data_IF_441337531645
#
_entry.id   IF_441337531645
#
_cell.length_a   1.000
_cell.length_b   1.000
_cell.length_c   1.000
_cell.angle_alpha   90.00
_cell.angle_beta   90.00
_cell.angle_gamma   90.00
#
_symmetry.space_group_name_H-M   'P 1'
#
loop_
_entity.id
_entity.type
_entity.pdbx_description
1 polymer ?
#
# COMPACT_ATOMS: atom_id res chain seq x y z
N UNK A 1 58.97 27.99 20.68
CA UNK A 1 59.15 26.62 20.81
C UNK A 1 57.55 26.12 19.79
N UNK A 2 57.48 26.00 18.42
CA UNK A 2 56.75 25.56 17.69
C UNK A 2 57.37 24.18 17.17
N UNK A 3 56.30 22.94 17.37
CA UNK A 3 56.98 21.89 16.67
C UNK A 3 56.06 21.76 15.20
N UNK A 4 57.01 21.66 14.03
CA UNK A 4 56.58 21.26 12.72
C UNK A 4 56.24 19.93 12.63
N UNK A 5 55.36 19.37 11.80
CA UNK A 5 54.92 18.56 11.01
C UNK A 5 56.25 17.57 10.19
N UNK A 6 55.65 16.41 10.31
CA UNK A 6 56.16 15.27 9.11
C UNK A 6 54.83 14.39 8.28
N UNK A 7 54.52 15.36 7.20
CA UNK A 7 54.00 13.90 6.11
C UNK A 7 54.58 12.70 5.75
N UNK A 8 54.05 11.48 6.07
CA UNK A 8 54.21 10.70 4.91
C UNK A 8 53.44 9.49 5.18
N UNK A 9 53.09 9.03 4.38
CA UNK A 9 52.79 9.01 3.07
C UNK A 9 51.50 7.43 2.86
N UNK A 10 51.03 7.96 1.41
CA UNK A 10 49.58 7.66 1.05
C UNK A 10 50.39 5.67 1.16
N UNK A 11 49.01 4.62 1.06
CA UNK A 11 48.82 3.61 0.53
C UNK A 11 48.22 2.45 1.49
N UNK A 12 47.05 2.08 1.43
CA UNK A 12 46.59 0.78 1.72
C UNK A 12 44.64 0.88 2.01
N UNK A 13 44.20 0.29 0.63
CA UNK A 13 43.14 -0.12 -0.08
C UNK A 13 42.14 -0.01 1.11
N UNK A 14 40.78 0.83 0.70
CA UNK A 14 39.66 0.67 1.34
C UNK A 14 39.02 -0.82 1.11
N UNK A 15 39.41 -1.60 1.39
CA UNK A 15 38.87 -2.41 1.07
C UNK A 15 37.41 -2.78 2.53
N UNK A 16 36.39 -2.28 1.50
CA UNK A 16 34.94 -2.29 1.73
C UNK A 16 34.14 -3.42 2.33
N UNK A 17 34.51 -4.15 3.15
CA UNK A 17 34.13 -5.12 3.80
C UNK A 17 32.76 -4.66 4.13
N UNK A 18 31.79 -3.99 2.98
CA UNK A 18 30.37 -3.41 3.74
C UNK A 18 29.69 -5.15 4.22
N UNK A 19 29.47 -5.27 5.40
CA UNK A 19 28.87 -6.53 5.84
C UNK A 19 26.96 -5.70 5.50
N UNK A 20 27.03 -6.43 4.74
CA UNK A 20 25.28 -6.61 4.53
C UNK A 20 24.70 -6.31 5.91
N UNK A 21 23.64 -4.53 6.15
CA UNK A 21 23.31 -4.68 6.53
C UNK A 21 21.78 -5.42 6.98
N UNK A 22 21.96 -6.05 8.38
CA UNK A 22 20.53 -6.91 8.47
C UNK A 22 19.26 -6.44 7.92
N UNK A 23 18.58 -6.91 6.49
CA UNK A 23 17.07 -6.67 6.10
C UNK A 23 16.10 -6.80 7.34
N UNK A 24 15.48 -6.27 7.50
CA UNK A 24 13.70 -6.69 8.18
C UNK A 24 13.86 -7.95 8.01
N UNK A 25 14.55 -9.05 7.66
CA UNK A 25 14.56 -10.64 7.83
C UNK A 25 14.26 -10.81 9.01
N UNK A 26 13.01 -10.72 9.79
CA UNK A 26 12.48 -11.04 11.24
C UNK A 26 12.46 -12.36 10.76
N UNK A 27 12.69 -13.63 11.09
CA UNK A 27 12.68 -14.85 11.24
C UNK A 27 12.37 -15.02 12.75
N UNK A 28 11.89 -13.92 13.53
CA UNK A 28 11.68 -13.99 15.13
C UNK A 28 9.73 -13.23 14.42
N UNK A 29 8.69 -14.61 14.89
CA UNK A 29 7.34 -13.85 14.98
C UNK A 29 7.35 -12.94 16.41
N UNK A 30 7.48 -11.82 16.02
CA UNK A 30 7.10 -10.79 17.14
C UNK A 30 6.12 -10.89 17.63
N UNK A 31 5.42 -10.79 19.09
CA UNK A 31 3.75 -11.07 19.61
C UNK A 31 2.97 -9.98 19.45
N UNK A 32 1.42 -10.82 18.99
CA UNK A 32 0.65 -10.06 19.28
C UNK A 32 0.39 -8.66 19.01
N UNK A 33 0.46 -8.20 17.64
CA UNK A 33 0.10 -7.14 16.35
C UNK A 33 -0.95 -8.02 15.82
N UNK A 34 -2.48 -6.85 16.15
CA UNK A 34 -3.97 -6.83 15.00
C UNK A 34 -2.93 -6.36 14.28
N UNK A 35 -2.35 -5.88 13.39
CA UNK A 35 -1.77 -5.27 12.37
C UNK A 35 -1.43 -6.21 11.34
N UNK A 36 -1.15 -5.59 10.19
CA UNK A 36 -0.77 -6.38 8.36
C UNK A 36 0.51 -7.65 8.98
N UNK A 37 0.27 -8.16 8.08
CA UNK A 37 1.21 -9.27 7.99
C UNK A 37 3.30 -8.85 7.32
N UNK A 38 2.94 -7.69 7.09
CA UNK A 38 3.81 -6.99 6.57
C UNK A 38 4.79 -6.46 7.52
N UNK A 39 6.16 -6.58 7.71
CA UNK A 39 7.17 -6.08 8.65
C UNK A 39 6.77 -4.22 8.62
N UNK A 40 6.54 -3.86 7.39
CA UNK A 40 6.31 -2.44 7.38
C UNK A 40 4.62 -1.89 7.73
N UNK A 41 3.75 -2.64 8.27
CA UNK A 41 2.76 -2.23 8.02
C UNK A 41 2.16 -3.30 9.53
N UNK A 42 3.03 -3.81 10.15
CA UNK A 42 2.25 -4.42 10.84
C UNK A 42 1.67 -3.71 12.46
N UNK A 43 1.88 -2.50 12.27
CA UNK A 43 1.62 -1.58 13.45
C UNK A 43 0.32 -0.90 12.88
N UNK A 44 -0.83 -1.10 12.08
CA UNK A 44 -1.62 -0.76 11.39
C UNK A 44 -2.62 -1.44 10.92
N UNK A 45 -3.95 -1.47 11.07
CA UNK A 45 -4.88 -2.14 10.49
C UNK A 45 -6.33 -1.40 10.13
N UNK A 46 -7.12 -1.54 8.98
CA UNK A 46 -8.34 -0.51 8.54
C UNK A 46 -9.34 -1.97 9.21
N UNK A 47 -10.40 -1.01 9.29
CA UNK A 47 -11.67 -1.33 10.01
C UNK A 47 -12.86 -1.10 9.13
N UNK A 48 -13.50 -1.96 8.34
CA UNK A 48 -14.33 -1.45 7.30
C UNK A 48 -15.81 -0.10 7.92
N UNK A 49 -16.06 0.63 7.01
CA UNK A 49 -17.39 1.61 7.71
C UNK A 49 -18.40 0.79 8.15
N UNK A 50 -19.04 -0.03 7.18
CA UNK A 50 -19.85 -1.20 7.13
C UNK A 50 -19.56 -2.68 7.37
N UNK A 51 -20.74 -3.28 8.39
CA UNK A 51 -20.32 -5.16 8.60
C UNK A 51 -21.34 -5.77 8.21
N UNK A 52 -21.41 -6.73 6.83
CA UNK A 52 -22.15 -7.02 6.70
C UNK A 52 -22.29 -8.15 7.47
N UNK A 53 -23.56 -8.28 8.43
CA UNK A 53 -23.95 -9.87 8.93
C UNK A 53 -25.29 -9.84 8.70
N UNK A 54 -25.67 -10.86 8.66
CA UNK A 54 -26.90 -11.57 8.12
C UNK A 54 -27.67 -11.04 7.06
N UNK A 55 -27.49 -10.72 5.91
CA UNK A 55 -28.10 -10.07 4.77
C UNK A 55 -28.31 -8.66 4.82
N UNK A 56 -27.56 -7.97 6.06
CA UNK A 56 -27.75 -7.10 6.18
C UNK A 56 -26.55 -5.75 6.48
N UNK A 57 -26.16 -4.71 6.13
CA UNK A 57 -25.35 -4.08 5.97
C UNK A 57 -25.77 -2.95 7.18
N UNK A 58 -24.97 -3.30 8.51
CA UNK A 58 -24.98 -2.28 9.52
C UNK A 58 -23.60 -1.38 9.85
N UNK A 59 -24.29 -0.20 10.44
CA UNK A 59 -22.81 0.89 10.19
C UNK A 59 -21.83 0.04 11.44
N UNK A 60 -20.77 -0.01 11.47
CA UNK A 60 -19.32 -0.21 12.50
C UNK A 60 -19.03 1.27 13.15
N UNK A 61 -19.15 1.22 14.43
CA UNK A 61 -18.44 2.57 15.37
C UNK A 61 -17.37 2.02 15.09
N UNK A 62 -16.52 0.77 14.90
CA UNK A 62 -15.22 0.89 15.55
C UNK A 62 -14.26 1.39 13.47
N UNK A 63 -15.09 1.68 13.09
CA UNK A 63 -14.84 1.98 11.91
C UNK A 63 -13.41 2.71 11.72
N UNK A 64 -12.32 3.03 10.43
CA UNK A 64 -11.29 3.95 10.51
C UNK A 64 -9.86 2.98 10.62
N UNK A 65 -8.94 3.55 10.91
CA UNK A 65 -7.62 3.05 10.66
C UNK A 65 -7.31 3.09 11.71
N UNK A 66 -6.69 2.03 12.50
CA UNK A 66 -6.38 1.62 13.88
C UNK A 66 -4.39 1.08 13.88
N UNK A 67 -4.31 1.90 15.45
CA UNK A 67 -2.67 2.14 15.31
C UNK A 67 -2.27 1.30 16.71
N UNK A 68 -1.70 0.44 16.55
CA UNK A 68 -0.60 -0.42 18.28
C UNK A 68 0.75 0.63 17.86
N UNK A 69 0.41 1.38 18.76
CA UNK A 69 1.31 2.48 18.69
C UNK A 69 2.75 2.54 19.36
N UNK A 70 2.98 1.03 20.50
CA UNK A 70 3.52 0.50 21.22
C UNK A 70 4.38 -0.33 19.68
N UNK A 71 3.90 -0.97 19.22
CA UNK A 71 4.29 -1.38 17.59
C UNK A 71 5.43 -0.42 16.73
N UNK A 72 4.44 1.00 16.79
CA UNK A 72 4.99 1.69 15.70
C UNK A 72 6.23 2.86 16.49
N UNK A 73 6.23 2.55 17.57
CA UNK A 73 7.24 3.21 18.50
C UNK A 73 8.52 2.59 17.89
N UNK A 74 8.26 1.26 18.04
CA UNK A 74 9.74 -0.11 18.01
C UNK A 74 10.30 0.29 16.64
N UNK A 75 9.27 0.24 15.71
CA UNK A 75 9.30 0.22 14.30
C UNK A 75 9.85 1.54 13.48
N UNK A 76 9.60 3.13 14.50
CA UNK A 76 10.38 3.93 13.98
C UNK A 76 11.58 4.17 14.68
N UNK A 77 11.91 3.57 15.98
CA UNK A 77 13.39 3.24 16.79
C UNK A 77 14.29 2.45 16.02
N UNK A 78 13.60 1.51 14.92
CA UNK A 78 14.87 0.60 14.60
C UNK A 78 15.00 1.43 13.19
N UNK A 79 13.95 2.24 12.63
CA UNK A 79 14.16 2.97 10.99
C UNK A 79 15.64 4.28 11.28
N UNK A 80 14.80 4.98 12.53
CA UNK A 80 15.83 6.01 13.11
C UNK A 80 17.13 5.23 12.95
N UNK A 81 17.51 4.47 14.19
CA UNK A 81 18.98 4.04 14.01
C UNK A 81 19.42 3.69 12.96
N UNK A 82 18.73 3.40 11.60
CA UNK A 82 19.00 2.96 10.15
C UNK A 82 19.76 4.49 9.93
N UNK A 83 18.57 5.64 9.80
CA UNK A 83 18.61 7.05 9.18
C UNK A 83 20.25 7.78 9.90
N UNK A 84 20.34 7.24 11.43
CA UNK A 84 21.76 7.88 12.28
C UNK A 84 22.69 6.79 11.40
N UNK A 85 22.59 6.35 11.22
CA UNK A 85 23.95 5.09 10.42
C UNK A 85 24.37 6.32 9.05
N UNK A 86 23.12 6.50 8.29
CA UNK A 86 22.75 7.22 7.00
C UNK A 86 23.85 8.34 7.44
N UNK A 87 23.53 8.97 8.58
CA UNK A 87 23.99 10.44 9.00
C UNK A 87 22.75 11.37 8.79
N UNK A 88 21.53 11.05 9.39
CA UNK A 88 20.27 11.44 9.12
C UNK A 88 20.02 12.72 10.32
N UNK A 89 19.98 13.73 10.13
CA UNK A 89 19.91 14.60 11.30
C UNK A 89 18.14 14.50 12.01
N UNK A 90 17.57 14.45 12.98
CA UNK A 90 16.41 14.25 13.75
C UNK A 90 15.90 13.31 13.14
N UNK A 91 16.49 11.81 13.28
CA UNK A 91 15.99 10.76 12.91
C UNK A 91 15.32 10.12 13.66
N UNK A 92 15.02 10.15 14.74
CA UNK A 92 13.80 9.72 15.52
C UNK A 92 12.67 10.67 15.23
N UNK A 93 12.57 11.51 14.92
CA UNK A 93 10.97 12.28 14.31
C UNK A 93 10.73 11.99 13.00
N UNK A 94 11.92 11.66 12.01
CA UNK A 94 11.62 11.65 10.96
C UNK A 94 11.22 10.10 10.13
N UNK A 95 11.73 8.86 11.03
CA UNK A 95 11.32 8.04 11.51
C UNK A 95 9.80 7.72 11.83
N UNK A 96 9.43 8.33 12.85
CA UNK A 96 8.37 8.52 13.18
C UNK A 96 7.16 8.89 12.26
N UNK A 97 7.47 9.75 11.75
CA UNK A 97 6.84 10.22 10.57
C UNK A 97 6.72 9.41 9.17
N UNK A 98 8.03 9.26 8.82
CA UNK A 98 7.97 7.84 7.26
C UNK A 98 7.41 6.82 7.56
N UNK A 99 7.37 6.30 8.78
CA UNK A 99 6.70 4.98 9.17
C UNK A 99 5.14 5.25 9.33
N UNK A 100 4.55 6.66 10.30
CA UNK A 100 3.18 6.41 9.89
C UNK A 100 2.62 6.42 8.92
N UNK A 101 3.43 7.45 8.02
CA UNK A 101 2.61 8.13 6.72
C UNK A 101 2.56 6.73 5.77
N UNK A 102 3.84 5.66 5.78
CA UNK A 102 3.54 4.77 4.87
C UNK A 102 2.52 3.51 5.25
N UNK A 103 2.40 3.19 6.61
CA UNK A 103 1.22 2.82 7.24
C UNK A 103 -0.19 2.84 7.26
N UNK A 104 -0.59 4.73 7.25
CA UNK A 104 -1.32 5.08 6.90
C UNK A 104 -1.73 5.33 5.72
N UNK A 105 -1.50 5.62 4.56
CA UNK A 105 -1.98 5.60 3.39
C UNK A 105 -2.06 4.06 2.89
N UNK A 106 -1.50 3.50 3.30
CA UNK A 106 -1.44 1.98 3.06
C UNK A 106 -2.92 1.56 3.43
N UNK A 107 -2.91 1.40 4.89
CA UNK A 107 -4.60 1.00 5.37
C UNK A 107 -5.52 2.20 4.92
N UNK A 108 -5.02 3.55 4.02
CA UNK A 108 -6.20 4.44 3.50
C UNK A 108 -6.77 3.85 2.18
N UNK A 109 -5.76 3.36 1.59
CA UNK A 109 -5.83 2.50 0.28
C UNK A 109 -7.12 1.67 0.46
N UNK A 110 -6.96 0.48 1.88
CA UNK A 110 -8.01 -0.78 2.01
C UNK A 110 -9.14 -0.03 2.49
N UNK A 111 -9.36 1.72 2.97
CA UNK A 111 -10.42 2.12 3.05
C UNK A 111 -10.89 2.80 2.16
N UNK A 112 -10.59 3.42 1.53
CA UNK A 112 -11.09 3.76 -0.04
C UNK A 112 -11.54 2.58 -1.09
N UNK A 113 -11.10 1.25 -0.82
CA UNK A 113 -11.67 0.10 -1.60
C UNK A 113 -12.69 -0.17 -1.23
N UNK A 114 -13.11 -0.46 0.14
CA UNK A 114 -14.34 -0.84 1.08
C UNK A 114 -15.12 -0.14 0.98
N UNK A 115 -14.69 1.56 0.70
CA UNK A 115 -16.22 2.18 0.70
C UNK A 115 -16.15 2.70 -0.34
N UNK A 116 -15.62 2.06 -1.71
CA UNK A 116 -16.29 1.82 -3.20
C UNK A 116 -17.41 0.76 -3.11
N UNK A 117 -16.55 -0.55 -2.16
CA UNK A 117 -17.20 -2.05 -2.93
C UNK A 117 -19.07 -1.36 -1.81
N UNK A 118 -18.71 -1.07 -0.13
CA UNK A 118 -20.38 -0.57 0.49
C UNK A 118 -21.10 0.20 -0.38
N UNK A 119 -20.27 1.10 -0.66
CA UNK A 119 -21.54 1.97 -1.86
C UNK A 119 -21.90 1.19 -3.29
N UNK A 120 -21.54 0.41 -3.45
CA UNK A 120 -21.99 -0.35 -4.52
C UNK A 120 -23.08 -1.41 -3.77
N UNK A 121 -22.48 -2.07 -3.17
CA UNK A 121 -23.66 -3.12 -2.17
C UNK A 121 -24.92 -2.34 -1.94
N UNK A 122 -24.84 -1.45 -0.71
CA UNK A 122 -25.97 -0.37 -1.05
C UNK A 122 -26.78 -0.24 -2.31
N UNK A 123 -25.98 0.08 -3.13
CA UNK A 123 -26.89 0.37 -4.78
C UNK A 123 -27.36 -1.36 -4.98
N UNK A 124 -26.93 -2.03 -4.81
CA UNK A 124 -27.57 -3.50 -5.15
C UNK A 124 -29.09 -3.85 -4.16
N UNK A 125 -28.89 -3.31 -2.74
CA UNK A 125 -29.82 -3.61 -1.78
C UNK A 125 -31.01 -2.06 -2.13
N UNK A 126 -30.59 -1.28 -2.62
CA UNK A 126 -31.87 -0.89 -3.12
C UNK A 126 -32.94 -1.13 -4.41
N UNK A 127 -31.50 -1.76 -5.52
CA UNK A 127 -32.66 -2.08 -6.24
C UNK A 127 -33.20 -3.60 -5.75
N UNK A 128 -32.54 -4.62 -5.27
CA UNK A 128 -33.08 -5.91 -4.89
C UNK A 128 -33.65 -6.08 -3.46
N UNK A 129 -33.33 -5.28 -3.13
CA UNK A 129 -33.46 -5.20 -1.28
C UNK A 129 -33.42 -6.69 -0.54
N UNK A 130 -31.58 -7.28 -1.40
CA UNK A 130 -30.65 -7.85 -0.64
C UNK A 130 -29.59 -8.00 -0.94
N UNK A 131 -28.45 -8.34 -0.71
CA UNK A 131 -26.91 -8.13 -0.92
C UNK A 131 -26.84 -9.26 -1.30
N UNK A 132 -25.93 -9.57 -2.28
CA UNK A 132 -25.23 -11.13 -2.64
C UNK A 132 -24.79 -11.58 -1.86
N UNK A 133 -25.09 -13.13 -1.62
CA UNK A 133 -24.31 -13.94 -0.77
C UNK A 133 -23.01 -14.02 -0.84
N UNK A 134 -22.32 -13.75 -2.23
CA UNK A 134 -20.94 -14.11 -2.78
C UNK A 134 -20.01 -12.90 -2.25
N UNK A 135 -20.89 -11.50 -2.05
CA UNK A 135 -20.05 -10.51 -1.08
C UNK A 135 -19.81 -10.96 0.60
N UNK A 136 -20.61 -11.80 1.80
CA UNK A 136 -20.14 -12.12 2.50
C UNK A 136 -18.59 -13.40 2.47
N UNK A 137 -18.65 -13.87 0.84
CA UNK A 137 -17.72 -15.14 1.47
C UNK A 137 -15.90 -14.14 0.95
N UNK A 138 -15.57 -13.50 0.11
CA UNK A 138 -14.34 -13.41 -0.11
C UNK A 138 -14.09 -12.34 1.13
N UNK A 139 -14.41 -11.24 2.02
CA UNK A 139 -13.63 -11.00 3.20
C UNK A 139 -13.26 -12.09 4.25
N UNK A 140 -14.49 -13.22 4.49
CA UNK A 140 -14.03 -14.29 4.87
C UNK A 140 -13.06 -15.48 4.44
N UNK A 141 -13.06 -15.59 3.41
CA UNK A 141 -11.99 -16.71 2.69
C UNK A 141 -10.61 -15.86 2.67
N UNK A 142 -10.27 -14.31 2.13
CA UNK A 142 -9.29 -13.29 2.30
C UNK A 142 -8.71 -13.40 3.48
N UNK A 143 -9.60 -13.23 4.96
CA UNK A 143 -8.96 -13.54 6.21
C UNK A 143 -8.51 -15.26 6.34
N UNK A 144 -8.90 -16.13 5.95
CA UNK A 144 -8.37 -17.47 6.36
C UNK A 144 -7.27 -17.64 5.93
N UNK A 145 -7.27 -16.38 4.34
CA UNK A 145 -5.80 -16.99 3.72
C UNK A 145 -4.89 -15.79 3.76
N UNK A 146 -5.35 -14.72 4.12
CA UNK A 146 -4.23 -13.96 4.77
C UNK A 146 -3.22 -14.80 5.84
N UNK A 147 -3.55 -15.10 6.84
CA UNK A 147 -3.20 -15.78 8.03
C UNK A 147 -2.30 -16.65 7.53
N UNK A 148 -2.60 -17.23 6.75
CA UNK A 148 -1.96 -18.72 6.35
C UNK A 148 -0.35 -19.08 5.99
N UNK A 149 0.09 -18.36 4.97
CA UNK A 149 1.06 -18.57 4.69
C UNK A 149 1.89 -17.00 3.90
N UNK A 150 3.35 -16.99 3.36
CA UNK A 150 3.55 -16.28 2.68
C UNK A 150 3.51 -16.61 1.08
N UNK A 151 2.50 -16.98 1.09
CA UNK A 151 2.62 -17.75 -0.59
C UNK A 151 0.98 -17.18 -1.45
N UNK A 152 0.43 -15.95 -0.42
CA UNK A 152 -0.64 -15.95 -1.35
C UNK A 152 -0.77 -14.58 -2.25
N UNK A 153 0.40 -14.53 -3.22
CA UNK A 153 0.66 -13.50 -4.16
C UNK A 153 -0.62 -13.34 -4.81
N UNK A 154 -1.77 -13.74 -4.80
CA UNK A 154 -3.10 -13.26 -5.24
C UNK A 154 -3.87 -12.46 -4.60
N UNK A 155 -3.14 -11.71 -3.39
CA UNK A 155 -4.01 -11.42 -2.42
C UNK A 155 -3.59 -9.53 -3.11
N UNK A 156 -4.12 -9.36 -4.44
CA UNK A 156 -3.41 -7.91 -5.38
C UNK A 156 -3.84 -6.81 -4.50
N UNK A 157 -5.12 -6.56 -3.89
CA UNK A 157 -5.25 -5.42 -2.66
C UNK A 157 -3.73 -5.08 -2.26
N UNK A 158 -3.29 -5.59 -1.56
CA UNK A 158 -1.65 -5.28 -1.33
C UNK A 158 -0.91 -5.03 -1.87
N UNK A 159 -0.80 -5.25 -3.10
CA UNK A 159 -0.37 -5.01 -4.48
C UNK A 159 -0.48 -3.54 -5.01
N UNK A 160 -1.52 -3.27 -5.13
CA UNK A 160 -2.62 -2.09 -5.02
C UNK A 160 -2.16 -0.99 -4.44
N UNK A 161 -2.67 -1.34 -3.00
CA UNK A 161 -1.93 -0.47 -1.68
C UNK A 161 -0.51 -0.17 -1.95
N UNK A 162 0.55 -0.53 -1.81
CA UNK A 162 1.66 -0.41 -1.97
C UNK A 162 1.97 0.60 -3.17
N UNK A 163 0.97 0.01 -4.12
CA UNK A 163 1.42 0.80 -5.46
C UNK A 163 0.89 2.40 -5.27
N UNK A 164 -0.30 2.21 -4.91
CA UNK A 164 -1.28 3.48 -4.62
C UNK A 164 -0.06 4.84 -3.85
N UNK A 165 1.00 3.95 -3.06
CA UNK A 165 1.75 4.55 -2.07
C UNK A 165 2.76 5.61 -3.09
N UNK A 166 3.69 4.58 -3.86
CA UNK A 166 4.32 5.01 -4.97
C UNK A 166 3.88 5.67 -6.25
N UNK A 167 2.33 5.45 -6.99
CA UNK A 167 1.80 6.31 -7.66
C UNK A 167 1.63 7.52 -7.09
N UNK A 168 1.32 8.02 -6.45
CA UNK A 168 0.92 9.42 -5.79
C UNK A 168 1.83 10.50 -5.83
N UNK A 169 1.37 11.08 -7.34
CA UNK A 169 2.65 11.96 -7.65
C UNK A 169 2.32 13.59 -7.16
N UNK A 170 1.91 13.34 -6.50
CA UNK A 170 1.14 15.01 -5.64
C UNK A 170 2.11 14.60 -4.56
N UNK A 171 2.09 14.15 -3.63
CA UNK A 171 3.05 13.84 -2.17
C UNK A 171 3.62 12.73 -1.57
N UNK A 172 3.43 11.21 -2.06
CA UNK A 172 3.97 10.24 -1.48
C UNK A 172 5.12 9.40 -2.41
N UNK A 173 4.92 9.21 -3.99
CA UNK A 173 5.93 8.69 -5.00
C UNK A 173 7.54 9.56 -4.67
N UNK A 174 7.17 10.43 -4.28
CA UNK A 174 8.74 11.24 -3.78
C UNK A 174 9.49 10.84 -2.51
N UNK A 175 8.86 9.91 -1.73
CA UNK A 175 9.37 9.57 -0.95
C UNK A 175 9.85 7.77 -1.18
N UNK A 176 9.79 7.13 -2.03
CA UNK A 176 9.35 5.82 -2.55
C UNK A 176 10.99 5.44 -2.27
N UNK A 177 12.09 5.93 -2.51
CA UNK A 177 13.75 5.55 -2.41
C UNK A 177 13.45 5.64 -1.32
N UNK A 178 12.90 6.61 0.17
CA UNK A 178 12.92 6.28 1.69
C UNK A 178 12.75 5.23 2.46
N UNK A 179 11.25 4.84 1.51
CA UNK A 179 10.35 3.52 1.83
C UNK A 179 11.23 2.48 1.50
N UNK A 180 11.76 2.43 0.30
CA UNK A 180 12.70 1.02 0.28
C UNK A 180 13.56 1.06 0.86
N UNK A 181 14.63 2.25 1.11
CA UNK A 181 16.29 2.26 2.07
C UNK A 181 15.83 2.03 3.49
N UNK A 182 14.57 2.38 4.10
CA UNK A 182 14.63 1.54 5.30
C UNK A 182 13.49 0.40 5.85
N UNK A 183 13.43 -0.09 4.60
CA UNK A 183 12.82 -1.29 4.47
C UNK A 183 11.19 -1.46 4.71
N UNK A 184 10.63 -0.28 4.44
CA UNK A 184 9.28 0.02 4.90
C UNK A 184 8.24 -0.91 3.27
N UNK A 185 9.07 -0.48 2.60
CA UNK A 185 8.68 -0.50 1.20
C UNK A 185 9.27 -1.96 0.73
N UNK A 186 8.76 -2.88 0.06
CA UNK A 186 9.26 -4.25 -0.15
C UNK A 186 9.89 -3.79 -1.41
N UNK A 187 11.34 -4.37 -1.84
CA UNK A 187 11.97 -4.59 -2.98
C UNK A 187 10.99 -5.32 -3.73
N UNK A 188 10.79 -5.01 -5.30
CA UNK A 188 9.86 -5.48 -6.01
C UNK A 188 10.76 -7.01 -6.49
N UNK A 189 11.08 -7.14 -6.31
CA UNK A 189 11.54 -8.93 -6.12
C UNK A 189 11.99 -9.95 -4.94
N UNK A 190 11.28 -9.03 -3.69
CA UNK A 190 11.00 -9.85 -2.42
C UNK A 190 10.16 -10.72 -2.41
N UNK A 191 10.28 -11.72 -2.87
CA UNK A 191 8.77 -12.59 -2.99
C UNK A 191 8.70 -13.11 -1.86
N UNK A 192 9.44 -12.84 -0.69
CA UNK A 192 8.95 -13.67 0.28
C UNK A 192 8.13 -12.44 1.36
N UNK A 193 8.25 -11.29 1.00
CA UNK A 193 6.84 -10.68 1.01
C UNK A 193 5.81 -10.55 0.13
N UNK A 194 5.75 -11.39 -0.41
CA UNK A 194 4.82 -11.76 -0.96
C UNK A 194 3.72 -10.47 -1.70
N UNK A 195 2.04 -10.53 -2.19
CA UNK A 195 1.64 -9.49 -2.51
C UNK A 195 2.01 -8.17 -2.30
N UNK A 196 2.57 -7.63 -1.38
CA UNK A 196 3.14 -6.47 -0.68
C UNK A 196 4.51 -6.11 -1.86
N UNK A 197 4.89 -7.04 -2.47
CA UNK A 197 6.58 -6.76 -3.57
C UNK A 197 5.66 -6.72 -4.91
N UNK A 198 4.67 -7.01 -5.11
CA UNK A 198 4.54 -7.11 -6.77
C UNK A 198 4.20 -5.61 -7.00
N UNK A 199 3.96 -4.88 -6.21
CA UNK A 199 3.75 -3.13 -6.81
C UNK A 199 4.38 -2.39 -7.86
N UNK A 200 5.47 -2.63 -8.03
CA UNK A 200 6.38 -1.83 -8.86
C UNK A 200 5.30 -1.72 -10.28
N UNK A 201 5.20 -2.82 -11.18
CA UNK A 201 4.39 -2.63 -12.98
C UNK A 201 3.47 -2.06 -12.24
N UNK A 202 2.22 -2.20 -11.04
CA UNK A 202 1.33 -1.79 -11.39
C UNK A 202 1.51 0.09 -10.54
N UNK A 203 2.54 0.53 -10.21
CA UNK A 203 2.73 1.25 -9.73
C UNK A 203 2.98 2.40 -10.76
N UNK A 204 3.76 1.85 -12.12
CA UNK A 204 4.39 2.49 -12.95
C UNK A 204 3.44 2.43 -14.20
N UNK A 205 2.87 1.48 -14.12
CA UNK A 205 1.62 1.55 -15.55
C UNK A 205 0.33 1.31 -15.18
N UNK A 206 -0.27 1.96 -16.08
CA UNK A 206 -1.60 2.33 -15.69
C UNK A 206 -2.46 1.76 -15.84
N UNK A 207 -2.58 0.95 -17.12
CA UNK A 207 -3.37 -0.20 -17.34
C UNK A 207 -3.20 -1.68 -16.17
N UNK A 208 -2.11 -2.02 -16.21
CA UNK A 208 -1.98 -2.94 -14.89
C UNK A 208 -2.58 -2.46 -13.88
N UNK A 209 -2.46 -1.41 -13.50
CA UNK A 209 -3.07 -0.99 -11.89
C UNK A 209 -4.62 -0.95 -11.97
N UNK A 210 -5.04 -0.87 -13.40
CA UNK A 210 -6.88 -0.70 -13.51
C UNK A 210 -6.87 -2.13 -13.68
N UNK A 211 -6.43 -3.27 -14.02
CA UNK A 211 -6.37 -4.69 -14.46
C UNK A 211 -6.67 -5.06 -13.15
N UNK A 212 -5.53 -5.03 -12.20
CA UNK A 212 -4.91 -5.36 -10.98
C UNK A 212 -6.70 -5.00 -10.26
N UNK A 213 -6.75 -3.76 -9.92
CA UNK A 213 -8.32 -3.11 -9.63
C UNK A 213 -9.62 -3.78 -9.91
N UNK A 214 -9.50 -4.08 -11.51
CA UNK A 214 -10.45 -5.37 -11.82
C UNK A 214 -10.53 -6.56 -11.11
N UNK A 215 -9.47 -7.05 -11.19
CA UNK A 215 -9.30 -8.61 -10.31
C UNK A 215 -9.82 -8.35 -9.14
N UNK A 216 -9.29 -7.48 -7.92
CA UNK A 216 -9.92 -7.40 -6.99
C UNK A 216 -11.63 -6.97 -6.81
N UNK A 217 -12.28 -6.09 -7.64
CA UNK A 217 -13.53 -5.77 -8.08
C UNK A 217 -14.15 -7.49 -8.17
N UNK A 218 -13.69 -8.17 -8.99
CA UNK A 218 -13.92 -9.52 -9.61
C UNK A 218 -13.90 -10.40 -8.26
N UNK A 219 -12.70 -10.30 -7.51
CA UNK A 219 -12.71 -10.87 -6.38
C UNK A 219 -13.47 -11.22 -5.13
N UNK A 220 -14.60 -9.63 -4.60
CA UNK A 220 -14.94 -9.30 -4.21
C UNK A 220 -16.77 -9.40 -4.62
N UNK A 221 -16.79 -9.46 -5.89
CA UNK A 221 -18.30 -10.08 -6.34
C UNK A 221 -18.28 -11.45 -6.62
N UNK A 222 -17.49 -11.96 -7.07
CA UNK A 222 -17.80 -13.52 -6.78
C UNK A 222 -17.85 -14.23 -5.53
N UNK A 223 -16.96 -13.46 -4.59
CA UNK A 223 -16.74 -14.12 -3.76
C UNK A 223 -15.12 -15.14 -3.61
N UNK A 224 -14.82 -14.88 -4.38
CA UNK A 224 -13.59 -15.98 -5.07
C UNK A 224 -11.76 -15.12 -4.96
N UNK A 225 -11.33 -16.05 -4.00
CA UNK A 225 -9.87 -15.19 -4.13
C UNK A 225 -9.07 -15.46 -5.49
N UNK A 226 -9.22 -16.51 -5.91
CA UNK A 226 -9.72 -16.70 -7.92
C UNK A 226 -9.78 -17.11 -8.36
N UNK A 227 -11.11 -15.26 -8.69
CA UNK A 227 -12.12 -15.69 -9.54
C UNK A 227 -11.52 -15.86 -11.10
N UNK A 228 -10.16 -15.76 -11.64
CA UNK A 228 -10.18 -16.00 -13.01
C UNK A 228 -9.60 -17.22 -13.25
N UNK A 229 -9.11 -18.04 -12.22
CA UNK A 229 -8.36 -19.47 -12.11
C UNK A 229 -7.05 -19.52 -12.40
N UNK A 230 -6.17 -18.28 -12.11
CA UNK A 230 -5.06 -17.91 -12.87
C UNK A 230 -3.86 -18.99 -12.07
N UNK A 231 -4.59 -19.54 -10.75
CA UNK A 231 -3.68 -19.96 -9.75
C UNK A 231 -3.27 -21.12 -10.25
N UNK A 232 -3.75 -22.20 -10.64
CA UNK A 232 -3.05 -23.33 -11.65
C UNK A 232 -1.95 -23.05 -12.95
N UNK A 233 -2.23 -21.99 -13.44
CA UNK A 233 -1.30 -21.54 -14.39
C UNK A 233 0.26 -20.62 -13.61
N UNK A 234 -0.19 -20.56 -12.43
CA UNK A 234 1.06 -19.91 -12.15
C UNK A 234 2.24 -20.92 -10.66
N UNK A 235 1.24 -21.79 -10.02
CA UNK A 235 1.93 -23.10 -9.67
C UNK A 235 2.39 -23.62 -11.15
N UNK A 236 1.99 -24.12 -11.95
CA UNK A 236 2.89 -24.71 -13.47
C UNK A 236 3.84 -23.43 -13.71
N UNK A 237 3.89 -22.16 -13.55
CA UNK A 237 5.10 -21.72 -14.06
C UNK A 237 6.05 -21.89 -12.68
N UNK A 238 5.52 -21.85 -11.20
CA UNK A 238 6.48 -22.14 -10.39
C UNK A 238 7.47 -23.93 -10.16
N UNK A 239 6.20 -24.87 -10.66
CA UNK A 239 6.92 -26.14 -10.48
C UNK A 239 8.09 -26.11 -11.99
N UNK A 240 8.09 -25.66 -13.03
CA UNK A 240 9.10 -25.47 -13.96
C UNK A 240 10.13 -24.92 -14.44
N UNK A 241 10.29 -23.61 -13.30
CA UNK A 241 10.96 -22.08 -13.17
C UNK A 241 11.45 -22.02 -11.86
N UNK A 242 10.55 -22.36 -11.47
CA UNK A 242 10.85 -21.64 -9.54
C UNK A 242 10.10 -20.68 -9.01
N UNK A 243 9.50 -20.46 -7.58
CA UNK A 243 8.76 -19.42 -7.24
C UNK A 243 9.24 -18.10 -7.94
N UNK A 244 10.59 -17.93 -8.03
CA UNK A 244 10.73 -16.12 -9.10
C UNK A 244 9.63 -16.06 -9.95
N UNK A 245 10.10 -17.45 -11.04
CA UNK A 245 9.32 -17.21 -11.96
C UNK A 245 8.10 -17.28 -12.19
N UNK A 246 7.17 -17.59 -11.08
CA UNK A 246 5.95 -17.12 -10.97
C UNK A 246 5.07 -16.49 -10.15
N UNK A 247 6.13 -16.13 -9.52
CA UNK A 247 6.30 -14.40 -8.76
C UNK A 247 6.31 -13.85 -9.96
N UNK A 248 7.09 -13.62 -10.83
CA UNK A 248 7.14 -12.13 -12.16
C UNK A 248 6.21 -12.97 -12.95
N UNK A 249 5.33 -14.41 -13.15
CA UNK A 249 4.50 -14.26 -14.14
C UNK A 249 3.20 -13.71 -13.63
N UNK A 250 3.12 -13.62 -12.17
CA UNK A 250 1.79 -13.00 -11.89
C UNK A 250 0.56 -11.93 -11.98
N UNK A 251 1.48 -11.00 -12.22
CA UNK A 251 0.47 -10.05 -12.80
C UNK A 251 0.56 -9.82 -14.19
N UNK A 252 1.34 -10.64 -14.71
CA UNK A 252 0.89 -10.53 -16.17
C UNK A 252 -0.58 -11.99 -16.34
N UNK A 253 -0.46 -13.14 -15.70
CA UNK A 253 -1.45 -14.02 -15.34
C UNK A 253 -2.38 -13.28 -15.42
N UNK A 254 -2.45 -12.54 -14.60
CA UNK A 254 -3.83 -11.81 -14.02
C UNK A 254 -4.50 -10.66 -15.16
N UNK A 255 -3.27 -9.83 -15.74
CA UNK A 255 -3.73 -8.88 -16.85
C UNK A 255 -4.11 -9.40 -17.58
N UNK A 256 -3.73 -10.56 -18.19
CA UNK A 256 -4.19 -11.35 -19.75
C UNK A 256 -5.61 -12.09 -19.55
N UNK A 257 -5.94 -12.28 -17.99
CA UNK A 257 -6.67 -12.54 -17.46
C UNK A 257 -8.40 -12.13 -17.14
N UNK A 258 -7.82 -10.82 -17.09
CA UNK A 258 -8.61 -9.36 -16.99
C UNK A 258 -8.87 -8.54 -17.92
N UNK A 259 -7.98 -7.99 -19.07
CA UNK A 259 -7.99 -7.27 -20.04
C UNK A 259 -8.85 -8.44 -21.42
N UNK A 260 -9.91 -7.84 -21.37
CA UNK A 260 -10.44 -8.22 -22.23
C UNK A 260 -10.06 -8.21 -23.98
N UNK A 261 -9.65 -9.55 -24.61
CA UNK A 261 -8.95 -9.35 -26.05
C UNK A 261 -9.29 -8.71 -26.92
N UNK A 262 -11.03 -8.29 -26.89
CA UNK A 262 -12.09 -7.10 -27.73
C UNK A 262 -12.50 -6.35 -26.76
N UNK A 263 -12.63 -4.96 -27.02
CA UNK A 263 -13.37 -4.08 -26.38
C UNK A 263 -13.93 -3.11 -27.72
N UNK A 264 -15.01 -3.62 -28.04
CA UNK A 264 -15.81 -3.26 -29.28
C UNK A 264 -16.24 -1.90 -28.82
N UNK A 265 -15.38 -0.60 -29.01
CA UNK A 265 -16.47 0.27 -28.78
C UNK A 265 -17.80 1.24 -28.26
N UNK A 266 -17.45 2.45 -27.49
CA UNK A 266 -18.66 2.90 -26.80
C UNK A 266 -19.53 2.58 -26.51
N UNK A 267 -20.22 2.37 -24.99
CA UNK A 267 -20.51 2.15 -24.05
C UNK A 267 -20.77 1.50 -22.92
N UNK A 268 -19.51 1.46 -22.19
CA UNK A 268 -19.37 0.51 -21.29
C UNK A 268 -19.83 1.06 -19.92
N UNK A 269 -21.32 0.75 -19.45
CA UNK A 269 -21.63 0.92 -18.43
C UNK A 269 -21.82 -0.74 -17.19
N UNK A 270 -21.68 -1.59 -18.49
CA UNK A 270 -21.77 -3.11 -18.05
C UNK A 270 -20.62 -3.51 -18.80
N UNK A 271 -20.34 -5.18 -17.85
CA UNK A 271 -19.33 -6.39 -18.36
C UNK A 271 -20.38 -7.19 -18.18
N UNK A 272 -20.17 -8.53 -19.91
CA UNK A 272 -20.87 -9.53 -18.95
C UNK A 272 -20.30 -10.70 -18.86
N UNK A 273 -20.95 -11.43 -17.80
CA UNK A 273 -19.91 -12.47 -17.14
C UNK A 273 -19.81 -13.84 -17.99
N UNK A 274 -18.99 -14.72 -17.75
CA UNK A 274 -19.02 -15.78 -18.58
C UNK A 274 -20.28 -16.60 -19.34
N UNK A 275 -21.43 -16.24 -18.49
CA UNK A 275 -22.83 -16.64 -18.72
C UNK A 275 -23.56 -16.04 -19.00
N UNK A 276 -22.86 -14.81 -19.81
CA UNK A 276 -23.68 -13.27 -20.28
C UNK A 276 -24.85 -12.91 -19.60
N UNK A 277 -24.60 -12.62 -17.99
CA UNK A 277 -25.12 -11.52 -17.44
C UNK A 277 -24.49 -10.12 -17.33
N UNK A 278 -25.10 -8.89 -17.64
CA UNK A 278 -24.68 -7.59 -17.33
C UNK A 278 -24.34 -7.77 -15.96
N UNK A 279 -23.09 -6.97 -15.55
CA UNK A 279 -22.46 -6.74 -14.18
C UNK A 279 -22.18 -5.55 -14.47
N UNK A 280 -22.44 -4.45 -13.50
CA UNK A 280 -22.59 -3.29 -13.59
C UNK A 280 -20.97 -2.59 -13.75
N UNK A 281 -20.76 -2.26 -14.24
CA UNK A 281 -19.18 -1.89 -14.62
C UNK A 281 -18.87 -0.09 -13.50
N UNK A 282 -18.29 -0.36 -12.33
CA UNK A 282 -17.90 0.22 -11.71
C UNK A 282 -16.06 1.04 -12.45
N UNK A 283 -16.24 1.20 -13.60
CA UNK A 283 -15.22 1.48 -14.59
C UNK A 283 -14.85 2.89 -13.38
N UNK A 284 -13.21 2.88 -12.97
CA UNK A 284 -12.49 3.41 -12.07
C UNK A 284 -11.82 2.33 -10.94
N UNK A 285 -10.59 2.29 -11.52
CA UNK A 285 -9.92 1.98 -10.06
C UNK A 285 -10.05 2.48 -8.85
N UNK A 286 -8.99 2.11 -7.88
CA UNK A 286 -9.26 2.65 -7.21
C UNK A 286 -8.43 4.12 -6.63
N UNK A 287 -9.13 5.33 -7.85
CA UNK A 287 -8.22 6.80 -8.56
C UNK A 287 -8.46 7.23 -7.23
N UNK A 288 -9.09 7.60 -6.23
CA UNK A 288 -9.15 8.35 -5.34
C UNK A 288 -7.90 8.99 -4.70
N UNK A 289 -7.91 10.77 -5.08
CA UNK A 289 -6.32 11.45 -4.79
C UNK A 289 -6.77 11.52 -2.92
N UNK A 290 -5.93 12.17 -2.69
CA UNK A 290 -5.97 12.01 -1.10
C UNK A 290 -6.56 12.94 -0.23
N UNK A 291 -7.52 14.01 -0.61
CA UNK A 291 -8.35 15.04 -0.41
C UNK A 291 -9.55 14.53 0.66
N UNK A 292 -9.61 12.88 1.04
CA UNK A 292 -10.66 12.91 1.95
C UNK A 292 -9.75 11.73 3.27
N UNK A 293 -8.41 11.76 3.30
CA UNK A 293 -7.40 10.90 4.23
C UNK A 293 -7.87 11.95 5.86
N UNK A 294 -8.17 13.42 5.47
CA UNK A 294 -8.38 13.36 6.85
C UNK A 294 -9.61 13.37 7.22
N UNK A 295 -10.80 13.07 6.91
CA UNK A 295 -12.06 12.74 7.21
C UNK A 295 -12.14 10.87 7.70
N UNK A 296 -10.78 10.39 7.84
CA UNK A 296 -10.78 8.75 8.22
C UNK A 296 -10.55 8.86 9.71
N UNK A 297 -11.82 8.20 10.70
CA UNK A 297 -10.80 8.43 12.12
C UNK A 297 -9.95 7.30 12.51
N UNK A 298 -9.13 7.92 13.53
CA UNK A 298 -7.58 7.67 14.00
C UNK A 298 -7.93 6.90 15.42
N UNK A 299 -7.86 5.53 15.08
CA UNK A 299 -8.01 4.64 16.49
C UNK A 299 -6.36 4.38 17.02
N UNK A 300 -5.97 4.92 18.15
CA UNK A 300 -5.04 4.64 18.77
C UNK A 300 -4.56 3.87 19.96
N UNK A 301 -3.83 2.83 19.97
CA UNK A 301 -4.37 1.60 20.78
C UNK A 301 -2.48 1.82 21.18
N UNK A 302 -2.77 0.98 22.98
CA UNK A 302 -1.35 1.12 23.68
C UNK A 302 -0.79 2.49 24.22
N UNK A 303 0.82 2.20 25.00
CA UNK A 303 0.85 3.28 25.58
C UNK A 303 1.73 4.72 25.36
N UNK A 304 2.01 4.53 23.71
CA UNK A 304 2.46 5.80 22.95
C UNK A 304 0.90 6.81 22.53
N UNK A 305 -0.15 6.48 22.27
CA UNK A 305 -1.17 6.75 21.96
C UNK A 305 -1.49 7.86 22.30
N UNK A 306 -1.04 8.85 23.16
CA UNK A 306 -1.17 10.33 23.12
C UNK A 306 -0.12 11.08 22.31
N UNK A 307 0.89 10.45 22.33
CA UNK A 307 2.08 11.27 21.60
C UNK A 307 1.28 11.07 20.30
N UNK A 308 0.98 9.57 19.52
CA UNK A 308 0.33 9.70 18.43
C UNK A 308 -0.20 10.56 17.81
N UNK A 309 -1.58 10.84 18.67
CA UNK A 309 -2.54 11.71 18.74
C UNK A 309 -2.42 12.74 18.69
N UNK A 310 -1.39 13.71 19.37
CA UNK A 310 -0.73 14.96 19.20
C UNK A 310 -0.40 15.30 18.09
N UNK A 311 0.23 14.28 17.20
CA UNK A 311 1.11 14.60 15.91
C UNK A 311 0.31 14.22 14.88
N UNK A 312 -0.61 13.17 14.73
CA UNK A 312 -1.23 12.65 13.45
C UNK A 312 -2.78 12.98 13.70
N UNK A 313 -3.18 13.23 15.04
CA UNK A 313 -4.70 13.52 14.85
C UNK A 313 -5.15 15.03 14.70
N UNK A 314 -6.22 15.00 14.37
CA UNK A 314 -7.35 16.03 13.71
C UNK A 314 -6.83 17.66 14.35
N UNK A 315 -6.59 17.53 15.39
CA UNK A 315 -5.96 18.73 15.99
C UNK A 315 -4.68 19.58 16.24
N UNK A 316 -4.15 18.54 15.00
CA UNK A 316 -2.43 19.50 14.75
C UNK A 316 -2.81 19.76 13.09
N UNK A 317 -2.31 20.63 13.26
CA UNK A 317 -2.89 21.53 11.95
C UNK A 317 -1.48 21.13 10.85
N UNK A 318 -0.19 20.68 11.16
CA UNK A 318 0.23 20.44 10.20
C UNK A 318 0.43 19.16 9.68
N UNK A 319 -0.84 18.16 10.47
CA UNK A 319 -0.80 16.57 9.61
C UNK A 319 -2.38 17.02 8.38
N UNK A 320 -1.95 16.60 7.37
CA UNK A 320 -1.39 15.67 7.27
C UNK A 320 0.29 16.54 6.36
N UNK A 321 -0.06 17.67 5.66
CA UNK A 321 0.68 18.52 4.82
C UNK A 321 2.27 18.84 5.29
N UNK A 322 2.35 19.72 6.47
CA UNK A 322 3.28 20.32 6.85
C UNK A 322 4.39 18.74 7.18
N UNK A 323 3.73 17.85 7.98
CA UNK A 323 4.67 16.43 8.08
C UNK A 323 5.79 15.67 6.73
N UNK A 324 4.45 15.67 5.53
CA UNK A 324 5.11 15.19 4.45
C UNK A 324 6.15 16.34 3.67
N UNK A 325 5.55 17.52 4.35
CA UNK A 325 6.73 18.12 3.47
C UNK A 325 7.84 18.72 4.16
N UNK A 326 8.19 18.22 5.53
CA UNK A 326 9.08 18.24 6.61
C UNK A 326 9.61 16.51 5.92
N UNK A 327 9.31 15.52 5.91
CA UNK A 327 10.09 14.09 5.22
C UNK A 327 10.52 14.94 3.91
N UNK A 328 9.74 15.59 2.65
CA UNK A 328 10.36 16.10 1.62
C UNK A 328 11.85 16.98 1.51
N UNK A 329 11.79 18.12 2.86
CA UNK A 329 13.03 18.16 3.09
C UNK A 329 14.28 18.37 2.99
N UNK A 330 13.99 16.82 3.80
CA UNK A 330 14.92 15.80 4.11
C UNK A 330 15.11 14.90 3.44
N UNK A 331 14.31 13.89 2.54
CA UNK A 331 15.14 12.99 1.56
C UNK A 331 14.69 13.48 0.08
N UNK A 332 14.31 14.52 -0.40
CA UNK A 332 14.35 14.87 -2.30
C UNK A 332 15.51 15.03 -2.27
N UNK A 333 15.40 13.68 -3.77
CA UNK A 333 16.75 13.97 -3.93
C UNK A 333 17.01 15.63 -4.40
N UNK A 334 17.83 16.06 -4.73
CA UNK A 334 18.75 16.90 -5.64
C UNK A 334 19.17 16.77 -7.14
N UNK A 335 18.35 15.82 -7.67
CA UNK A 335 18.42 15.92 -9.08
C UNK A 335 17.41 15.72 -9.92
N UNK A 336 17.01 16.94 -9.87
CA UNK A 336 15.84 17.35 -11.96
C UNK A 336 16.49 18.39 -11.80
N UNK A 337 16.87 18.24 -13.00
CA UNK A 337 17.56 19.71 -13.83
C UNK A 337 16.51 20.95 -13.99
N UNK A 338 16.83 22.00 -13.64
CA UNK A 338 16.90 23.40 -13.93
C UNK A 338 15.17 23.76 -14.58
N UNK A 339 14.00 22.61 -14.18
CA UNK A 339 12.94 23.31 -14.46
C UNK A 339 12.05 23.42 -13.35
N UNK A 340 11.37 24.49 -12.94
CA UNK A 340 10.37 24.46 -11.73
C UNK A 340 9.45 24.17 -11.76
N UNK A 341 9.45 22.75 -10.42
CA UNK A 341 8.28 22.00 -10.46
C UNK A 341 7.79 22.60 -9.19
N UNK A 342 7.04 24.08 -9.38
CA UNK A 342 6.22 24.34 -8.63
C UNK A 342 5.26 23.59 -8.79
N UNK A 343 4.64 22.91 -7.43
CA UNK A 343 3.39 22.05 -7.64
C UNK A 343 2.05 22.52 -7.17
N UNK A 344 2.25 23.97 -7.45
CA UNK A 344 1.04 25.13 -7.62
C UNK A 344 1.17 25.88 -9.07
N UNK A 345 2.17 25.27 -9.83
CA UNK A 345 2.66 26.53 -11.04
C UNK A 345 1.17 25.75 -12.07
N UNK A 346 0.33 27.15 -12.23
CA UNK A 346 -0.40 27.73 -12.60
C UNK A 346 -1.10 26.86 -13.82
N UNK A 347 -1.42 26.00 -14.19
CA UNK A 347 -2.01 25.12 -15.23
C UNK A 347 -3.17 24.00 -14.32
N UNK A 348 -3.54 24.65 -13.23
CA UNK A 348 -5.10 24.02 -12.76
C UNK A 348 -6.09 24.82 -13.35
N UNK A 349 -6.09 23.97 -14.25
CA UNK A 349 -7.64 23.98 -15.79
C UNK A 349 -8.62 22.68 -14.80
N UNK A 350 -8.79 22.85 -13.80
CA UNK A 350 -10.08 22.54 -12.97
C UNK A 350 -11.06 23.32 -13.56
N UNK A 351 -11.50 23.20 -14.22
CA UNK A 351 -13.12 23.42 -15.39
C UNK A 351 -14.42 22.66 -14.04
N UNK A 352 -14.58 23.46 -12.69
CA UNK A 352 -15.87 22.91 -12.28
C UNK A 352 -16.91 23.30 -13.30
N UNK A 353 -17.41 22.34 -14.20
CA UNK A 353 -18.27 22.36 -14.70
C UNK A 353 -19.57 21.73 -13.48
N UNK A 354 -20.71 22.49 -13.92
CA UNK A 354 -21.43 22.34 -12.84
C UNK A 354 -22.57 20.88 -12.47
#
# INVERSE_FOLDING_TARGET
MQPTVPMTGFTRGFDMNLKPVPRLDSKEVSPESQGENDPGLRCFWYSPMMIVSDGKMKKNNDWGIHIESDCLSELSAFVAGQMEQDGVVNAEYLALDLCFLFGFDHEYFHHCTDSALTAHLQRIFEVEGKIPDASKMYRKEYSKLIDKEKKNWILVQETLANAHIVRDPTRLGGLREAFLRYGLLPQPDDWKRGPYALWDRAAFDSSVFTALSHFVWLQYLTGKVDPCDIWPKVEKICHEGGNDAGFDAIVNQIVDAVEPEDIDSEDSSYILNRDGVNVPISFGGFQQGLLRRLEVPLHVHGSQSAMILERYGIDNPEWPYGIIEGLYSHFRIVELSGESDDPFGDDDDFELTP
#
